data_IF_324962398936
#
_entry.id   IF_324962398936
#
_cell.length_a   1.000
_cell.length_b   1.000
_cell.length_c   1.000
_cell.angle_alpha   90.00
_cell.angle_beta   90.00
_cell.angle_gamma   90.00
#
_symmetry.space_group_name_H-M   'P 1'
#
loop_
_entity.id
_entity.type
_entity.pdbx_description
1 polymer ?
#
# COMPACT_ATOMS: atom_id res chain seq x y z
N UNK A 1 5.41 -32.19 -55.86
CA UNK A 1 5.80 -30.71 -56.04
C UNK A 1 4.45 -30.26 -55.75
N UNK A 2 4.07 -29.74 -54.77
CA UNK A 2 2.77 -29.19 -54.14
C UNK A 2 3.15 -28.11 -53.49
N UNK A 3 3.30 -26.65 -53.94
CA UNK A 3 3.26 -25.39 -53.52
C UNK A 3 2.21 -25.08 -52.77
N UNK A 4 1.98 -25.27 -51.80
CA UNK A 4 0.41 -24.29 -50.67
C UNK A 4 0.57 -22.71 -51.04
N UNK A 5 -0.03 -21.95 -51.82
CA UNK A 5 -0.51 -20.66 -51.78
C UNK A 5 -0.82 -20.02 -50.73
N UNK A 6 -0.52 -18.83 -50.17
CA UNK A 6 -0.99 -17.59 -49.89
C UNK A 6 -2.26 -17.25 -48.85
N UNK A 7 -2.24 -18.09 -47.74
CA UNK A 7 -2.76 -18.03 -46.77
C UNK A 7 -2.65 -17.02 -46.01
N UNK A 8 -1.33 -16.56 -45.83
CA UNK A 8 -0.85 -15.46 -45.13
C UNK A 8 -1.62 -13.94 -45.23
N UNK A 9 -1.43 -13.42 -46.39
CA UNK A 9 -2.17 -12.12 -46.51
C UNK A 9 -3.67 -11.95 -46.20
N UNK A 10 -4.15 -12.90 -46.29
CA UNK A 10 -5.67 -12.99 -46.06
C UNK A 10 -6.08 -12.80 -44.53
N UNK A 11 -5.54 -13.32 -43.84
CA UNK A 11 -5.35 -12.94 -42.33
C UNK A 11 -4.68 -11.70 -41.92
N UNK A 12 -4.16 -11.15 -42.35
CA UNK A 12 -3.46 -9.78 -42.42
C UNK A 12 -4.13 -8.56 -42.72
N UNK A 13 -4.92 -8.70 -43.49
CA UNK A 13 -6.50 -8.08 -43.83
C UNK A 13 -7.58 -8.35 -43.52
N UNK A 14 -7.98 -9.27 -42.65
CA UNK A 14 -8.84 -9.58 -42.03
C UNK A 14 -8.97 -8.68 -40.89
N UNK A 15 -7.35 -8.91 -39.96
CA UNK A 15 -6.95 -8.86 -38.46
C UNK A 15 -6.64 -6.80 -38.62
N UNK A 16 -6.30 -6.61 -40.08
CA UNK A 16 -6.80 -5.02 -40.27
C UNK A 16 -7.64 -4.39 -40.43
N UNK A 17 -8.76 -4.91 -41.20
CA UNK A 17 -10.04 -4.22 -41.46
C UNK A 17 -11.39 -4.93 -39.82
N UNK A 18 -10.77 -5.64 -39.07
CA UNK A 18 -11.42 -5.48 -37.60
C UNK A 18 -10.80 -4.93 -36.89
N UNK A 19 -9.34 -4.08 -36.44
CA UNK A 19 -8.72 -3.27 -36.00
C UNK A 19 -9.33 -2.32 -36.00
N UNK A 20 -9.54 -1.63 -37.42
CA UNK A 20 -10.32 -0.31 -38.05
C UNK A 20 -11.56 -0.18 -37.29
N UNK A 21 -12.54 -1.10 -37.50
CA UNK A 21 -14.21 -1.60 -37.00
C UNK A 21 -14.09 -1.18 -35.33
N UNK A 22 -13.26 -1.29 -34.85
CA UNK A 22 -12.86 -1.32 -33.18
C UNK A 22 -12.58 0.26 -32.83
N UNK A 23 -11.24 0.30 -33.63
CA UNK A 23 -10.88 2.08 -33.34
C UNK A 23 -12.11 2.66 -33.92
N UNK A 24 -12.80 2.59 -34.82
CA UNK A 24 -14.18 3.07 -34.98
C UNK A 24 -15.39 3.56 -33.96
N UNK A 25 -15.52 2.19 -33.62
CA UNK A 25 -16.56 2.19 -32.40
C UNK A 25 -15.93 3.42 -31.03
N UNK A 26 -14.67 2.36 -31.01
CA UNK A 26 -13.86 3.22 -30.07
C UNK A 26 -14.11 4.63 -29.76
N UNK A 27 -13.99 5.70 -30.90
CA UNK A 27 -13.86 6.85 -31.12
C UNK A 27 -15.18 7.10 -30.84
N UNK A 28 -15.91 6.60 -31.74
CA UNK A 28 -17.58 7.22 -31.52
C UNK A 28 -18.02 7.22 -29.87
N UNK A 29 -17.84 6.23 -29.32
CA UNK A 29 -17.96 6.14 -27.75
C UNK A 29 -17.23 7.23 -26.93
N UNK A 30 -15.83 7.82 -27.23
CA UNK A 30 -15.56 8.95 -27.25
C UNK A 30 -16.02 9.87 -26.61
N UNK A 31 -16.26 10.10 -28.14
CA UNK A 31 -16.95 11.34 -28.70
C UNK A 31 -18.57 11.82 -28.25
N UNK A 32 -19.33 10.53 -27.84
CA UNK A 32 -20.20 10.51 -27.38
C UNK A 32 -20.43 10.67 -25.44
N UNK A 33 -19.34 10.30 -25.31
CA UNK A 33 -19.18 10.59 -23.72
C UNK A 33 -18.42 12.01 -23.55
N UNK A 34 -17.70 13.22 -24.67
CA UNK A 34 -17.55 14.45 -24.63
C UNK A 34 -16.33 14.27 -24.05
N UNK A 35 -15.50 13.48 -24.37
CA UNK A 35 -13.83 13.01 -23.86
C UNK A 35 -13.01 13.41 -25.31
N UNK A 36 -13.44 13.38 -26.50
CA UNK A 36 -13.06 13.71 -26.93
C UNK A 36 -12.76 15.26 -27.13
N UNK A 37 -11.39 15.49 -26.89
CA UNK A 37 -10.84 16.93 -26.70
C UNK A 37 -10.66 16.89 -27.78
N UNK A 38 -11.45 17.67 -28.77
CA UNK A 38 -10.70 18.60 -30.07
C UNK A 38 -9.31 18.73 -30.36
N UNK A 39 -8.67 18.37 -31.18
CA UNK A 39 -7.00 18.53 -31.50
C UNK A 39 -6.72 19.34 -31.64
N UNK A 40 -7.59 20.77 -31.68
CA UNK A 40 -6.88 22.13 -31.41
C UNK A 40 -7.03 23.05 -29.61
N UNK A 41 -7.42 21.71 -28.76
CA UNK A 41 -7.60 22.19 -27.08
C UNK A 41 -6.03 21.82 -26.27
N UNK A 42 -5.12 21.54 -27.12
CA UNK A 42 -3.68 21.01 -26.69
C UNK A 42 -2.67 22.52 -26.16
N UNK A 43 -3.09 23.83 -27.29
CA UNK A 43 -2.77 24.96 -27.10
C UNK A 43 -4.07 25.59 -26.19
N UNK A 44 -4.87 25.44 -25.81
CA UNK A 44 -5.90 25.84 -24.72
C UNK A 44 -5.53 25.32 -23.32
N UNK A 45 -4.92 23.85 -23.08
CA UNK A 45 -4.67 23.08 -22.22
C UNK A 45 -2.89 23.95 -21.77
N UNK A 46 -1.99 24.15 -22.84
CA UNK A 46 -0.96 25.54 -22.80
C UNK A 46 -1.18 26.43 -22.12
N UNK A 47 -2.15 27.01 -22.76
CA UNK A 47 -2.59 28.39 -22.24
C UNK A 47 -2.29 28.49 -20.73
N UNK A 48 -3.88 27.56 -20.19
CA UNK A 48 -4.33 27.15 -19.25
C UNK A 48 -2.97 27.09 -18.26
N UNK A 49 -2.10 26.12 -18.34
CA UNK A 49 -0.88 25.73 -17.85
C UNK A 49 0.21 26.77 -17.38
N UNK A 50 -0.16 27.49 -18.40
CA UNK A 50 0.75 28.91 -18.20
C UNK A 50 0.42 29.70 -17.47
N UNK A 51 -0.86 29.92 -17.22
CA UNK A 51 -1.58 31.23 -16.87
C UNK A 51 -1.71 30.99 -15.39
N UNK A 52 -1.76 29.54 -14.89
CA UNK A 52 -1.87 29.10 -13.41
C UNK A 52 0.05 29.24 -13.41
N UNK A 53 0.68 28.94 -14.18
CA UNK A 53 2.10 29.12 -13.40
C UNK A 53 2.67 30.40 -13.53
N UNK A 54 2.01 31.63 -14.05
CA UNK A 54 2.12 32.85 -13.64
C UNK A 54 1.48 33.45 -12.75
N UNK A 55 1.04 32.89 -11.43
CA UNK A 55 0.21 33.25 -10.42
C UNK A 55 1.31 32.44 -9.06
N UNK A 56 2.26 32.43 -8.67
CA UNK A 56 2.94 32.81 -7.69
C UNK A 56 3.82 33.96 -6.93
N UNK A 57 2.75 34.23 -6.56
CA UNK A 57 2.97 35.32 -5.42
C UNK A 57 2.14 35.90 -4.61
N UNK A 58 1.38 35.10 -3.55
CA UNK A 58 0.44 35.60 -2.33
C UNK A 58 1.62 35.91 -1.30
N UNK A 59 2.18 37.18 -1.55
CA UNK A 59 2.82 37.77 -0.53
C UNK A 59 2.47 37.50 0.93
N UNK A 60 3.36 36.54 1.32
CA UNK A 60 3.31 36.38 3.27
C UNK A 60 3.69 37.83 3.62
N UNK A 61 2.12 38.77 3.87
CA UNK A 61 2.32 39.95 4.83
C UNK A 61 2.34 39.04 6.18
N UNK A 62 3.81 39.79 6.63
CA UNK A 62 4.35 40.05 7.87
C UNK A 62 3.92 40.94 8.70
N UNK A 63 2.84 40.54 9.89
CA UNK A 63 2.57 41.38 10.86
C UNK A 63 3.44 40.88 11.86
N UNK A 64 4.57 41.52 12.16
CA UNK A 64 5.05 41.75 13.34
C UNK A 64 3.67 42.49 14.78
N UNK A 65 3.46 41.27 15.64
CA UNK A 65 2.92 41.29 16.83
C UNK A 65 3.86 41.27 17.26
N UNK A 66 3.79 42.84 18.66
CA UNK A 66 4.20 43.00 19.98
C UNK A 66 4.25 41.99 20.83
N UNK A 67 5.56 41.65 21.31
CA UNK A 67 5.46 40.53 22.67
C UNK A 67 4.39 41.17 24.04
N UNK A 68 3.44 40.80 24.54
CA UNK A 68 3.70 40.96 26.53
C UNK A 68 4.22 40.94 27.09
N UNK A 69 5.01 41.87 27.37
CA UNK A 69 6.39 41.02 28.77
C UNK A 69 5.36 40.84 29.92
N UNK A 70 5.70 39.90 30.33
CA UNK A 70 5.29 38.84 31.68
C UNK A 70 6.42 39.31 32.72
N UNK A 71 5.86 40.07 33.81
CA UNK A 71 6.73 40.25 34.97
C UNK A 71 6.95 38.87 35.94
N UNK A 72 8.44 38.81 36.37
CA UNK A 72 8.52 38.03 36.87
C UNK A 72 8.36 37.69 38.50
N UNK A 73 8.10 36.81 38.87
CA UNK A 73 8.20 35.67 40.10
C UNK A 73 8.03 36.55 41.26
N UNK A 74 6.90 36.07 42.26
CA UNK A 74 8.11 35.01 43.29
C UNK A 74 7.19 33.96 43.29
N UNK A 75 7.26 32.67 43.53
CA UNK A 75 7.77 31.44 44.64
C UNK A 75 8.12 31.73 45.67
N UNK A 76 7.65 30.95 46.71
CA UNK A 76 7.81 31.38 48.65
C UNK A 76 7.54 32.61 49.03
N UNK A 77 6.06 32.30 49.70
CA UNK A 77 5.68 32.73 51.07
C UNK A 77 4.22 32.23 51.53
N UNK A 78 4.09 30.66 51.98
CA UNK A 78 3.42 30.37 53.04
C UNK A 78 3.13 29.28 53.67
N UNK A 79 4.68 28.85 54.32
CA UNK A 79 4.94 27.65 55.05
C UNK A 79 3.35 28.52 56.10
N UNK A 80 2.71 27.43 57.06
CA UNK A 80 2.07 27.40 58.21
C UNK A 80 0.86 28.80 58.55
N UNK A 81 -0.69 27.96 58.42
CA UNK A 81 -1.34 27.73 59.49
C UNK A 81 -2.69 26.92 59.38
N UNK A 82 -2.74 26.07 60.23
CA UNK A 82 -3.95 25.53 60.70
C UNK A 82 -5.29 25.96 59.60
N UNK A 83 -6.31 24.72 59.52
CA UNK A 83 -7.12 24.47 60.32
C UNK A 83 -7.45 22.67 60.07
N UNK A 84 -7.66 21.39 60.53
CA UNK A 84 -7.98 20.65 60.81
C UNK A 84 -9.51 20.90 60.27
N UNK A 85 -9.93 20.12 59.30
CA UNK A 85 -11.39 20.12 59.16
C UNK A 85 -11.62 18.43 59.06
N UNK A 86 -12.74 18.77 59.85
CA UNK A 86 -12.88 17.17 60.66
C UNK A 86 -13.91 16.59 59.60
N UNK A 87 -14.32 15.48 58.79
CA UNK A 87 -14.86 14.68 57.79
C UNK A 87 -15.79 14.15 58.46
N UNK A 88 -17.12 14.60 58.20
CA UNK A 88 -18.20 13.79 58.82
C UNK A 88 -18.49 12.07 58.42
N UNK A 89 -18.54 11.27 59.72
CA UNK A 89 -18.42 10.00 59.24
C UNK A 89 -19.44 9.81 58.04
N UNK A 90 -19.39 8.70 57.18
CA UNK A 90 -20.13 8.02 56.12
C UNK A 90 -21.34 7.23 56.78
N UNK A 91 -22.56 6.74 56.28
CA UNK A 91 -23.71 6.29 56.91
C UNK A 91 -23.05 4.68 57.02
N UNK A 92 -22.82 3.71 57.89
CA UNK A 92 -23.26 2.94 57.96
C UNK A 92 -24.03 1.89 57.04
N UNK A 93 -23.98 0.91 55.84
CA UNK A 93 -25.02 0.07 55.51
C UNK A 93 -24.53 -0.60 56.30
N UNK A 94 -25.96 -1.73 57.00
CA UNK A 94 -26.27 -2.63 57.60
C UNK A 94 -25.91 -4.21 56.80
N UNK A 95 -26.06 -4.98 57.00
CA UNK A 95 -25.33 -5.95 56.59
C UNK A 95 -27.10 -7.05 56.22
N UNK A 96 -26.81 -7.40 54.99
CA UNK A 96 -28.72 -8.41 55.28
C UNK A 96 -28.03 -9.26 54.20
N UNK A 97 -28.17 -10.41 55.21
CA UNK A 97 -27.53 -11.72 54.99
C UNK A 97 -29.12 -12.60 55.01
N UNK A 98 -28.78 -13.59 53.83
CA UNK A 98 -29.51 -14.80 53.29
C UNK A 98 -31.31 -14.75 53.65
N UNK A 99 -31.26 -15.15 52.46
CA UNK A 99 -32.29 -16.53 51.82
C UNK A 99 -32.70 -16.51 51.03
N UNK A 100 -31.99 -17.96 50.42
CA UNK A 100 -32.45 -19.15 49.29
C UNK A 100 -33.77 -18.66 48.67
N UNK A 101 -34.36 -19.01 47.13
CA UNK A 101 -34.30 -20.52 46.63
C UNK A 101 -34.91 -20.47 45.20
N UNK A 102 -35.05 -21.27 44.54
CA UNK A 102 -34.22 -22.19 43.48
C UNK A 102 -34.64 -21.74 42.29
N UNK A 103 -33.90 -22.14 41.48
CA UNK A 103 -33.87 -23.33 39.68
C UNK A 103 -35.17 -22.52 39.27
N UNK A 104 -35.08 -22.06 37.71
CA UNK A 104 -35.91 -22.36 37.26
C UNK A 104 -35.40 -22.70 35.38
N UNK A 105 -35.33 -24.03 35.17
CA UNK A 105 -34.69 -24.30 33.85
C UNK A 105 -35.36 -23.08 32.36
N UNK A 106 -34.35 -23.34 31.16
CA UNK A 106 -34.82 -23.13 30.32
C UNK A 106 -34.58 -21.92 29.31
N UNK A 107 -33.33 -21.93 28.54
CA UNK A 107 -33.43 -21.89 26.76
C UNK A 107 -31.91 -21.51 26.45
N UNK A 108 -31.20 -23.31 26.18
CA UNK A 108 -29.70 -22.80 25.77
C UNK A 108 -30.75 -22.66 24.33
N UNK A 109 -29.95 -21.36 23.63
CA UNK A 109 -30.06 -21.06 21.94
C UNK A 109 -28.91 -21.83 21.64
N UNK A 110 -29.04 -23.08 21.40
CA UNK A 110 -28.35 -23.80 19.76
C UNK A 110 -26.80 -23.01 18.90
N UNK A 111 -25.66 -22.86 19.64
CA UNK A 111 -24.69 -22.31 18.76
C UNK A 111 -24.37 -23.52 17.92
N UNK A 112 -24.35 -23.33 16.43
CA UNK A 112 -23.79 -24.34 15.61
C UNK A 112 -22.79 -24.45 15.52
N UNK A 113 -21.88 -25.70 15.59
CA UNK A 113 -20.71 -25.82 15.38
C UNK A 113 -20.06 -25.69 14.40
N UNK A 114 -19.04 -24.94 14.17
CA UNK A 114 -18.06 -24.46 12.97
C UNK A 114 -17.83 -26.09 12.10
N UNK A 115 -17.40 -26.11 11.21
CA UNK A 115 -16.86 -27.64 10.59
C UNK A 115 -15.50 -27.32 10.41
N UNK A 116 -14.94 -28.31 11.25
CA UNK A 116 -13.67 -28.83 11.15
C UNK A 116 -13.73 -29.50 9.76
N UNK A 117 -12.57 -28.61 8.87
CA UNK A 117 -11.73 -29.21 8.02
C UNK A 117 -10.54 -29.94 8.04
N UNK A 118 -10.13 -31.12 8.81
CA UNK A 118 -9.45 -31.83 8.62
C UNK A 118 -9.00 -32.42 7.45
N UNK A 119 -8.27 -31.65 6.44
CA UNK A 119 -7.43 -32.38 5.14
C UNK A 119 -6.14 -31.67 4.88
N UNK A 120 -4.96 -32.28 5.56
CA UNK A 120 -3.62 -32.31 4.83
C UNK A 120 -3.69 -33.55 3.91
N UNK A 121 -3.66 -32.88 2.48
CA UNK A 121 -3.09 -32.95 1.81
C UNK A 121 -1.37 -33.42 0.85
N UNK A 122 -0.49 -34.00 1.35
CA UNK A 122 0.88 -34.25 1.20
C UNK A 122 1.11 -34.24 -0.24
N UNK A 123 1.77 -33.22 -0.83
CA UNK A 123 1.83 -33.49 -1.81
C UNK A 123 3.24 -34.14 -2.30
N UNK A 124 3.57 -35.01 -3.14
CA UNK A 124 5.10 -35.61 -3.15
C UNK A 124 6.23 -34.50 -4.19
N UNK A 125 7.37 -34.80 -3.46
CA UNK A 125 8.52 -33.69 -3.72
C UNK A 125 8.91 -34.41 -5.11
N UNK A 126 8.81 -33.47 -6.39
CA UNK A 126 9.19 -33.78 -7.76
C UNK A 126 10.60 -33.33 -7.87
N UNK A 127 11.75 -34.40 -8.60
CA UNK A 127 12.83 -34.48 -8.02
C UNK A 127 13.95 -33.32 -8.95
N UNK A 128 14.80 -32.72 -7.96
CA UNK A 128 15.59 -32.25 -8.72
C UNK A 128 16.96 -33.19 -9.43
N UNK A 129 16.67 -32.66 -11.44
CA UNK A 129 17.45 -33.71 -12.07
C UNK A 129 18.80 -32.24 -11.41
N UNK A 130 19.47 -32.92 -11.32
CA UNK A 130 21.65 -32.02 -11.31
C UNK A 130 21.54 -32.61 -12.82
N UNK A 131 22.29 -31.27 -13.80
CA UNK A 131 23.43 -31.56 -15.07
C UNK A 131 24.10 -31.19 -13.97
N UNK A 132 24.80 -32.24 -14.04
CA UNK A 132 26.63 -32.28 -13.98
C UNK A 132 27.48 -32.11 -15.69
N UNK A 133 27.72 -31.60 -15.96
CA UNK A 133 28.93 -31.83 -17.11
C UNK A 133 30.07 -31.19 -16.99
N UNK A 134 31.10 -31.79 -16.21
CA UNK A 134 32.03 -31.90 -17.01
C UNK A 134 32.93 -31.07 -17.57
N UNK A 135 34.20 -30.08 -17.55
CA UNK A 135 35.09 -29.27 -18.58
C UNK A 135 35.81 -30.07 -19.42
N UNK A 136 35.94 -29.25 -20.45
CA UNK A 136 37.27 -30.01 -21.30
C UNK A 136 37.38 -28.40 -21.85
N UNK A 137 39.18 -27.97 -21.58
CA UNK A 137 39.77 -27.08 -21.55
C UNK A 137 40.68 -27.57 -22.87
N UNK A 138 41.17 -27.11 -23.64
CA UNK A 138 42.26 -27.36 -24.66
C UNK A 138 43.52 -26.08 -24.61
N UNK A 139 44.55 -26.22 -24.92
CA UNK A 139 46.07 -25.72 -24.24
C UNK A 139 46.51 -24.73 -25.07
N UNK A 140 47.28 -23.64 -24.96
CA UNK A 140 48.23 -22.78 -24.89
C UNK A 140 48.87 -23.32 -26.19
N UNK A 141 49.27 -22.12 -27.14
CA UNK A 141 50.40 -22.15 -27.74
C UNK A 141 50.82 -20.42 -27.64
N UNK A 142 52.35 -20.28 -27.75
CA UNK A 142 52.79 -19.05 -27.38
C UNK A 142 53.11 -18.58 -28.85
N UNK A 143 53.08 -17.18 -29.22
CA UNK A 143 54.04 -16.65 -30.13
C UNK A 143 54.30 -14.93 -30.08
N UNK A 144 56.26 -15.30 -29.83
CA UNK A 144 56.98 -14.20 -30.15
C UNK A 144 56.73 -13.30 -30.92
N UNK A 145 57.03 -11.93 -31.06
CA UNK A 145 57.31 -10.98 -32.08
C UNK A 145 57.12 -9.93 -32.30
N UNK A 146 57.60 -9.10 -31.75
CA UNK A 146 57.37 -7.87 -32.39
C UNK A 146 58.19 -7.33 -34.08
N UNK A 147 57.84 -6.17 -34.94
CA UNK A 147 58.51 -5.03 -34.26
C UNK A 147 57.74 -4.19 -34.68
N UNK A 148 57.77 -3.19 -34.39
CA UNK A 148 57.85 -1.24 -34.76
C UNK A 148 57.89 -0.73 -36.04
N UNK A 149 56.90 -0.24 -36.67
CA UNK A 149 58.03 1.16 -36.99
C UNK A 149 56.78 2.52 -37.06
N UNK A 150 57.86 3.40 -36.88
CA UNK A 150 57.03 4.64 -36.71
C UNK A 150 57.81 5.42 -37.63
N UNK A 151 57.58 6.33 -38.61
CA UNK A 151 56.49 7.31 -38.04
C UNK A 151 56.12 8.29 -39.68
N UNK A 152 55.16 8.60 -40.09
CA UNK A 152 54.86 9.85 -40.95
C UNK A 152 53.36 10.38 -40.99
N UNK A 153 53.33 12.01 -40.54
CA UNK A 153 52.40 12.73 -41.33
C UNK A 153 50.84 12.91 -41.33
N UNK A 154 50.29 13.21 -40.31
CA UNK A 154 49.03 14.07 -40.63
C UNK A 154 47.79 13.29 -41.37
N UNK A 155 46.48 13.53 -41.42
CA UNK A 155 45.92 15.25 -41.09
C UNK A 155 45.12 15.46 -39.76
N UNK A 156 45.46 16.56 -39.18
CA UNK A 156 44.46 16.97 -38.17
C UNK A 156 43.13 17.43 -38.66
N UNK A 157 42.08 15.85 -38.39
CA UNK A 157 40.46 16.14 -38.21
C UNK A 157 39.80 16.50 -36.66
N UNK A 158 39.49 17.93 -37.08
CA UNK A 158 38.55 18.70 -36.06
C UNK A 158 37.50 17.15 -36.05
N UNK A 159 37.53 16.54 -35.24
CA UNK A 159 36.52 15.72 -34.64
C UNK A 159 36.36 16.23 -33.49
N UNK A 160 35.24 17.47 -33.26
CA UNK A 160 34.31 17.70 -32.33
C UNK A 160 33.01 16.79 -33.37
N UNK A 161 32.44 15.85 -32.98
CA UNK A 161 31.30 15.47 -33.20
C UNK A 161 31.48 13.74 -32.61
N UNK A 162 30.57 13.07 -31.89
CA UNK A 162 30.33 12.12 -31.32
C UNK A 162 30.62 11.29 -30.14
N UNK A 163 30.99 11.64 -28.98
CA UNK A 163 30.73 11.01 -28.12
C UNK A 163 29.38 10.32 -27.52
N UNK A 164 28.43 9.91 -28.46
CA UNK A 164 27.27 9.56 -28.07
C UNK A 164 26.75 8.13 -28.55
N UNK A 165 27.52 7.18 -28.27
CA UNK A 165 26.82 6.01 -29.00
C UNK A 165 27.75 4.60 -28.49
N UNK A 166 28.12 4.63 -26.63
CA UNK A 166 28.33 3.19 -26.14
C UNK A 166 27.31 3.20 -24.80
N UNK A 167 26.25 3.71 -24.68
CA UNK A 167 25.58 3.93 -23.54
C UNK A 167 24.34 3.16 -23.86
N UNK A 168 24.00 3.34 -25.67
CA UNK A 168 22.52 3.03 -25.93
C UNK A 168 22.48 1.10 -26.22
N UNK A 169 22.94 0.68 -26.06
CA UNK A 169 23.12 -1.26 -26.08
C UNK A 169 23.25 -1.52 -24.70
N UNK A 170 23.69 -0.99 -23.47
CA UNK A 170 23.23 -1.11 -22.13
C UNK A 170 22.17 -0.76 -21.67
N UNK A 171 21.80 0.32 -22.08
CA UNK A 171 20.14 0.68 -22.06
C UNK A 171 18.96 0.09 -22.31
N UNK A 172 19.25 -0.75 -23.77
CA UNK A 172 18.28 -1.75 -23.81
C UNK A 172 17.96 -2.81 -22.79
N UNK A 173 19.47 -3.84 -23.09
CA UNK A 173 19.46 -4.72 -22.35
C UNK A 173 18.63 -4.62 -21.19
N UNK A 174 19.40 -3.74 -19.80
CA UNK A 174 18.55 -3.37 -18.74
C UNK A 174 16.88 -2.97 -18.80
N UNK A 175 16.74 -2.34 -19.63
CA UNK A 175 14.99 -2.33 -20.20
C UNK A 175 14.39 -3.79 -19.94
N UNK A 176 15.15 -4.46 -20.93
CA UNK A 176 14.46 -5.71 -21.36
C UNK A 176 14.50 -7.13 -20.73
N UNK A 177 15.72 -6.60 -19.79
CA UNK A 177 15.60 -7.69 -18.27
C UNK A 177 14.99 -6.94 -17.28
N UNK A 178 14.70 -5.84 -16.90
CA UNK A 178 13.50 -5.10 -15.95
C UNK A 178 12.00 -5.33 -16.19
N UNK A 179 11.64 -5.31 -17.52
CA UNK A 179 10.45 -5.95 -18.38
C UNK A 179 9.98 -7.35 -18.21
N UNK A 180 11.18 -8.01 -18.63
CA UNK A 180 11.18 -9.31 -18.29
C UNK A 180 10.86 -9.95 -16.63
N UNK A 181 11.04 -9.42 -15.95
CA UNK A 181 11.47 -9.37 -14.31
C UNK A 181 9.59 -8.83 -13.64
N UNK A 182 9.12 -7.41 -14.61
CA UNK A 182 8.25 -7.66 -14.52
C UNK A 182 6.66 -8.09 -15.05
N UNK A 183 6.93 -8.79 -16.40
CA UNK A 183 6.07 -9.97 -16.79
C UNK A 183 6.22 -10.77 -15.69
N UNK A 184 7.46 -11.29 -15.05
CA UNK A 184 7.71 -12.62 -14.57
C UNK A 184 7.08 -12.70 -13.02
N UNK A 185 6.94 -11.61 -12.64
CA UNK A 185 6.00 -10.53 -11.01
C UNK A 185 4.61 -11.23 -10.91
N UNK A 186 4.22 -10.28 -12.26
CA UNK A 186 2.92 -10.13 -12.83
C UNK A 186 2.22 -11.52 -12.85
N UNK A 187 3.22 -12.48 -13.77
CA UNK A 187 2.36 -13.60 -13.76
C UNK A 187 2.39 -14.70 -12.86
N UNK A 188 3.52 -14.28 -11.41
CA UNK A 188 3.05 -15.10 -10.32
C UNK A 188 2.24 -14.33 -9.23
N UNK A 189 2.31 -13.38 -9.40
CA UNK A 189 1.08 -12.58 -8.75
C UNK A 189 -0.52 -12.94 -9.27
N UNK A 190 -0.45 -13.03 -10.47
CA UNK A 190 -2.11 -13.78 -11.05
C UNK A 190 -2.21 -15.12 -10.33
N UNK A 191 -1.05 -15.95 -10.33
CA UNK A 191 -1.13 -17.38 -10.74
C UNK A 191 -1.40 -17.53 -9.53
N UNK A 192 -0.85 -17.38 -8.03
CA UNK A 192 -0.95 -17.30 -6.54
C UNK A 192 -2.56 -16.73 -5.81
N UNK A 193 -2.93 -15.51 -7.11
CA UNK A 193 -4.18 -14.97 -6.22
C UNK A 193 -5.31 -15.50 -7.49
N UNK A 194 -5.05 -16.71 -8.17
CA UNK A 194 -6.10 -17.05 -9.15
C UNK A 194 -7.32 -17.24 -8.48
N UNK A 195 -7.33 -17.66 -6.99
CA UNK A 195 -8.85 -17.95 -6.70
C UNK A 195 -9.03 -17.44 -5.66
N UNK A 196 -8.93 -15.66 -6.06
CA UNK A 196 -9.51 -14.77 -5.16
C UNK A 196 -10.28 -14.09 -5.93
N UNK A 197 -11.26 -13.57 -5.42
CA UNK A 197 -12.96 -12.98 -6.45
C UNK A 197 -12.76 -11.77 -6.86
N UNK A 198 -12.10 -10.82 -5.11
CA UNK A 198 -11.90 -9.63 -5.19
C UNK A 198 -10.28 -9.04 -6.59
N UNK A 199 -9.26 -10.00 -7.09
CA UNK A 199 -8.79 -9.36 -8.27
C UNK A 199 -9.68 -9.80 -9.81
N UNK A 200 -9.53 -8.44 -9.76
CA UNK A 200 -10.27 -8.01 -11.21
C UNK A 200 -9.49 -8.02 -11.79
N UNK A 201 -7.93 -7.68 -12.06
CA UNK A 201 -6.65 -7.69 -13.17
C UNK A 201 -5.62 -7.10 -12.35
N UNK A 202 -4.76 -7.69 -13.16
CA UNK A 202 -3.37 -7.29 -12.91
C UNK A 202 -2.06 -7.70 -14.76
N UNK A 203 -1.81 -6.20 -14.43
CA UNK A 203 -1.09 -5.89 -15.68
C UNK A 203 0.28 -5.72 -15.42
N UNK A 204 1.25 -6.04 -16.71
CA UNK A 204 2.68 -5.72 -15.89
C UNK A 204 2.82 -4.37 -17.56
N UNK A 205 3.46 -3.15 -17.08
CA UNK A 205 4.20 -2.44 -17.91
C UNK A 205 5.02 -2.77 -17.74
N UNK A 206 6.53 -2.08 -18.77
CA UNK A 206 8.07 -2.06 -18.89
C UNK A 206 8.86 -1.58 -17.58
N UNK A 207 7.77 -1.31 -16.08
CA UNK A 207 8.68 -0.39 -15.15
C UNK A 207 8.13 -1.09 -13.77
N UNK A 208 6.64 -1.40 -13.94
CA UNK A 208 6.05 -1.81 -13.16
C UNK A 208 4.79 -2.72 -13.24
N UNK A 209 4.32 -3.47 -11.81
CA UNK A 209 3.14 -4.21 -11.69
C UNK A 209 1.93 -3.14 -11.55
N UNK A 210 0.28 -3.17 -12.62
CA UNK A 210 -0.45 -2.80 -12.25
C UNK A 210 -1.82 -4.16 -11.23
N UNK A 211 -1.81 -3.89 -10.12
CA UNK A 211 -3.00 -4.50 -9.86
C UNK A 211 -4.44 -3.39 -9.67
N UNK A 212 -5.75 -3.84 -10.11
CA UNK A 212 -7.25 -3.94 -9.48
C UNK A 212 -7.74 -4.76 -8.57
N UNK A 213 -8.32 -3.79 -7.76
CA UNK A 213 -8.89 -5.40 -7.24
C UNK A 213 -10.42 -4.13 -6.61
N UNK A 214 -11.72 -5.10 -6.30
CA UNK A 214 -12.51 -4.73 -6.22
C UNK A 214 -13.22 -5.07 -4.47
N UNK A 215 -12.55 -4.84 -3.48
CA UNK A 215 -12.78 -5.34 -2.08
C UNK A 215 -14.18 -5.24 -1.74
N UNK A 216 -14.17 -6.41 -1.37
CA UNK A 216 -15.56 -7.18 -0.23
C UNK A 216 -15.51 -6.80 1.19
N UNK A 217 -14.55 -7.17 1.73
CA UNK A 217 -14.39 -6.53 2.72
C UNK A 217 -12.69 -5.74 2.83
N UNK A 218 -13.07 -4.81 4.45
CA UNK A 218 -11.34 -4.47 4.52
C UNK A 218 -10.44 -5.46 4.38
N UNK A 219 -11.07 -6.47 5.15
CA UNK A 219 -9.54 -7.71 5.28
C UNK A 219 -8.92 -7.54 3.63
N UNK A 220 -9.89 -8.07 2.84
CA UNK A 220 -9.29 -8.08 1.65
C UNK A 220 -8.35 -6.89 0.79
N UNK A 221 -8.49 -5.87 1.49
CA UNK A 221 -7.75 -4.60 1.01
C UNK A 221 -6.21 -4.86 2.19
N UNK A 222 -6.30 -5.63 3.58
CA UNK A 222 -5.33 -5.46 3.88
C UNK A 222 -4.34 -6.53 3.79
N UNK A 223 -4.93 -7.83 3.54
CA UNK A 223 -4.26 -8.73 2.37
C UNK A 223 -3.21 -8.42 1.30
N UNK A 224 -4.29 -7.28 0.26
CA UNK A 224 -3.75 -6.70 -0.48
C UNK A 224 -2.51 -6.03 -0.69
N UNK A 225 -2.33 -4.94 0.81
CA UNK A 225 -1.41 -4.00 1.44
C UNK A 225 -0.15 -4.97 1.52
N UNK A 226 -0.28 -6.25 2.50
CA UNK A 226 0.54 -7.35 2.83
C UNK A 226 1.48 -8.35 1.70
N UNK A 227 0.00 -8.32 0.81
CA UNK A 227 0.76 -9.33 -0.45
C UNK A 227 1.54 -8.52 -0.81
N UNK A 228 1.89 -6.90 -1.85
CA UNK A 228 2.38 -6.24 -2.12
C UNK A 228 3.43 -5.58 -1.56
N UNK A 229 3.57 -6.32 -0.12
CA UNK A 229 4.52 -5.34 0.76
C UNK A 229 4.34 -4.18 1.21
N UNK A 230 3.29 -3.24 1.68
CA UNK A 230 3.02 -2.41 1.77
C UNK A 230 2.71 -2.93 3.21
N UNK A 231 3.58 -1.62 4.51
CA UNK A 231 3.05 -1.84 5.77
C UNK A 231 1.70 -1.01 5.68
N UNK A 232 0.73 -1.82 6.78
CA UNK A 232 -0.68 -1.52 6.88
C UNK A 232 -0.58 -0.38 7.55
N UNK A 233 0.28 0.67 8.23
CA UNK A 233 0.38 1.73 8.96
C UNK A 233 0.73 2.84 7.89
N UNK A 234 0.78 2.50 6.38
CA UNK A 234 1.11 3.33 5.54
C UNK A 234 0.11 4.58 5.11
N UNK A 235 0.41 5.40 4.80
CA UNK A 235 -0.35 6.36 4.07
C UNK A 235 -1.23 6.00 2.78
N UNK A 236 -2.52 5.38 2.52
CA UNK A 236 -2.72 5.52 1.14
C UNK A 236 -3.18 6.16 0.79
N UNK A 237 -3.48 7.26 -0.60
CA UNK A 237 -4.22 8.22 -1.15
C UNK A 237 -5.38 7.57 -1.70
N UNK A 238 -6.58 8.68 -1.50
CA UNK A 238 -7.76 7.99 -2.29
C UNK A 238 -7.93 8.97 -3.37
N UNK A 239 -8.40 8.39 -4.74
CA UNK A 239 -8.48 8.88 -5.78
C UNK A 239 -10.05 8.28 -6.40
N UNK A 240 -10.88 9.71 -5.67
CA UNK A 240 -12.30 8.88 -6.18
C UNK A 240 -12.83 8.20 -5.07
N UNK A 241 -13.22 7.16 -5.88
CA UNK A 241 -13.84 5.78 -4.77
C UNK A 241 -12.72 4.53 -4.87
N UNK A 242 -11.75 4.79 -5.06
CA UNK A 242 -10.67 3.84 -4.91
C UNK A 242 -9.28 4.50 -4.19
N UNK A 243 -8.59 3.32 -3.24
CA UNK A 243 -7.77 3.86 -2.65
C UNK A 243 -7.15 3.07 -3.21
N UNK A 244 -5.34 3.99 -3.31
CA UNK A 244 -3.79 3.60 -3.97
C UNK A 244 -3.10 3.13 -3.43
N UNK A 245 -1.88 2.33 -3.38
CA UNK A 245 -1.24 1.81 -2.56
C UNK A 245 -0.23 1.52 -3.44
N UNK A 246 1.15 1.87 -3.27
CA UNK A 246 2.60 1.35 -4.21
C UNK A 246 3.37 0.27 -3.01
N UNK A 247 3.55 -0.69 -3.87
CA UNK A 247 4.53 -1.60 -2.73
C UNK A 247 5.72 -2.01 -4.03
N UNK A 248 6.35 -3.04 -3.40
CA UNK A 248 7.35 -3.39 -4.22
C UNK A 248 7.77 -5.26 -4.01
N UNK A 249 7.72 -5.86 -4.46
CA UNK A 249 8.62 -7.49 -4.55
C UNK A 249 9.44 -7.59 -5.58
N UNK A 250 10.60 -8.05 -5.16
CA UNK A 250 11.72 -8.26 -5.84
C UNK A 250 12.34 -7.60 -6.90
N UNK A 251 12.37 -6.36 -6.34
CA UNK A 251 12.66 -5.03 -7.28
C UNK A 251 11.48 -4.25 -7.71
N UNK A 252 10.56 -5.11 -8.15
CA UNK A 252 9.63 -4.66 -9.14
C UNK A 252 8.36 -3.87 -8.33
N UNK A 253 8.26 -2.61 -9.26
CA UNK A 253 7.35 -1.59 -8.20
C UNK A 253 5.93 -1.96 -8.76
N UNK A 254 5.15 -1.98 -7.41
CA UNK A 254 3.65 -2.56 -7.63
C UNK A 254 2.47 -1.53 -7.23
N UNK A 255 1.63 -1.29 -8.31
CA UNK A 255 0.83 -0.27 -8.11
C UNK A 255 -0.69 -1.10 -7.68
N UNK A 256 -1.39 -0.71 -6.20
CA UNK A 256 -2.26 -1.49 -6.36
C UNK A 256 -3.36 -0.07 -6.41
N UNK A 257 -4.38 -0.61 -6.99
CA UNK A 257 -5.79 0.40 -7.06
C UNK A 257 -6.79 -0.90 -6.85
N UNK A 258 -7.57 -0.12 -5.51
CA UNK A 258 -8.53 -0.65 -4.26
C UNK A 258 -9.80 -0.16 -4.75
N UNK A 259 -10.74 -0.68 -6.14
CA UNK A 259 -12.15 0.15 -5.46
C UNK A 259 -13.03 -0.28 -4.41
N UNK A 260 -14.15 0.62 -3.85
CA UNK A 260 -14.85 0.13 -2.83
C UNK A 260 -14.57 0.45 -1.71
N UNK A 261 -13.02 0.36 -1.36
CA UNK A 261 -12.26 0.40 0.29
C UNK A 261 -12.63 1.78 1.00
N UNK A 262 -12.35 3.15 0.31
CA UNK A 262 -13.26 4.20 0.79
C UNK A 262 -14.91 4.47 1.60
N UNK A 263 -15.53 3.59 0.78
CA UNK A 263 -16.83 3.26 1.44
C UNK A 263 -17.13 1.94 2.33
N UNK A 264 -15.99 1.24 2.39
CA UNK A 264 -15.79 0.11 3.29
C UNK A 264 -15.62 0.97 4.46
N UNK A 265 -14.58 1.41 4.41
CA UNK A 265 -13.90 2.48 5.29
C UNK A 265 -15.08 3.47 6.09
N UNK A 266 -15.93 4.08 5.10
CA UNK A 266 -16.86 4.96 5.44
C UNK A 266 -18.27 4.42 6.28
N UNK A 267 -18.42 3.13 6.02
CA UNK A 267 -19.43 2.15 6.22
C UNK A 267 -19.10 1.67 8.00
N UNK A 268 -17.47 1.34 8.20
CA UNK A 268 -17.02 1.07 9.41
C UNK A 268 -17.04 2.14 10.22
N UNK A 269 -16.49 3.03 9.98
CA UNK A 269 -16.87 4.64 10.86
C UNK A 269 -18.19 4.68 11.19
N UNK A 270 -19.01 4.36 10.19
CA UNK A 270 -20.56 4.99 10.95
C UNK A 270 -21.03 3.66 11.56
N UNK A 271 -20.36 2.26 11.91
CA UNK A 271 -21.05 1.26 12.36
C UNK A 271 -20.58 1.34 14.20
N UNK A 272 -18.91 2.06 14.06
CA UNK A 272 -18.62 2.33 15.20
C UNK A 272 -18.69 3.29 16.59
N UNK A 273 -19.09 2.90 17.46
CA UNK A 273 -19.41 3.61 18.28
C UNK A 273 -18.19 5.09 18.64
N UNK A 274 -16.83 4.69 18.76
CA UNK A 274 -15.69 5.86 18.87
C UNK A 274 -14.94 5.53 17.62
N UNK A 275 -15.24 5.87 16.94
CA UNK A 275 -14.28 5.56 15.32
C UNK A 275 -12.72 6.09 15.50
N UNK A 276 -11.89 5.62 15.35
CA UNK A 276 -10.56 6.23 14.74
C UNK A 276 -9.46 5.25 13.99
N UNK A 277 -9.28 6.31 12.89
CA UNK A 277 -8.95 6.32 11.13
C UNK A 277 -7.29 5.66 11.10
N UNK A 278 -6.81 4.62 11.09
CA UNK A 278 -5.10 4.67 11.12
C UNK A 278 -4.89 3.73 10.49
N UNK A 279 -4.24 3.98 9.04
CA UNK A 279 -3.68 2.67 8.47
C UNK A 279 -4.30 2.44 7.55
N UNK A 280 -5.41 3.10 6.92
CA UNK A 280 -6.42 2.50 6.20
C UNK A 280 -7.41 1.73 6.54
N UNK A 281 -7.29 1.59 8.04
CA UNK A 281 -8.48 0.79 8.67
C UNK A 281 -8.97 1.82 9.96
N UNK A 282 -10.20 1.35 10.19
CA UNK A 282 -11.37 1.90 11.20
C UNK A 282 -11.11 1.41 12.32
N UNK A 283 -10.90 1.27 13.86
CA UNK A 283 -11.09 1.04 14.86
C UNK A 283 -12.13 1.47 15.59
N UNK A 284 -12.82 0.55 15.98
CA UNK A 284 -13.72 0.96 17.22
C UNK A 284 -13.51 0.79 18.59
N UNK A 285 -12.97 2.08 18.80
CA UNK A 285 -12.55 2.19 20.71
C UNK A 285 -13.39 1.95 21.73
N UNK A 286 -14.36 2.10 21.09
CA UNK A 286 -15.64 1.63 22.33
C UNK A 286 -15.05 0.27 22.68
N UNK A 287 -14.52 -0.49 21.91
CA UNK A 287 -14.82 -2.20 22.45
C UNK A 287 -12.78 -1.92 22.68
N UNK A 288 -12.80 -3.10 23.60
CA UNK A 288 -11.69 -3.76 23.98
C UNK A 288 -10.72 -4.35 22.70
N UNK A 289 -9.90 -4.14 22.17
CA UNK A 289 -8.57 -4.68 21.46
C UNK A 289 -7.47 -6.04 21.77
N UNK A 290 -7.42 -6.87 20.98
CA UNK A 290 -6.18 -7.84 21.04
C UNK A 290 -5.53 -7.56 19.85
N UNK A 291 -4.09 -7.56 20.31
CA UNK A 291 -2.87 -7.68 19.64
C UNK A 291 -2.80 -8.79 19.02
N UNK A 292 -1.77 -8.91 18.17
CA UNK A 292 -1.15 -10.43 17.73
C UNK A 292 -0.17 -11.22 19.02
N UNK A 293 0.05 -10.95 20.08
CA UNK A 293 0.16 -11.24 21.34
C UNK A 293 -0.85 -12.06 22.26
N UNK A 294 -2.05 -12.05 21.70
CA UNK A 294 -3.18 -12.00 22.83
C UNK A 294 -3.08 -11.09 23.97
N UNK A 295 -2.68 -9.79 24.27
CA UNK A 295 -2.45 -8.73 25.06
C UNK A 295 -3.97 -8.07 24.23
N UNK A 296 -4.49 -7.65 25.43
CA UNK A 296 -6.15 -6.71 25.37
C UNK A 296 -5.94 -5.22 25.33
N UNK A 297 -6.04 -4.47 24.73
CA UNK A 297 -6.11 -3.12 24.90
C UNK A 297 -7.11 -2.46 25.06
N UNK A 298 -7.43 -1.70 25.97
CA UNK A 298 -8.58 -0.63 25.83
C UNK A 298 -8.11 0.80 25.75
N UNK A 299 -9.50 1.44 25.51
CA UNK A 299 -9.36 3.02 25.30
C UNK A 299 -9.82 3.58 26.92
N UNK A 300 -9.20 4.49 27.28
CA UNK A 300 -9.27 4.91 28.48
C UNK A 300 -10.49 6.06 28.07
N UNK A 301 -11.03 6.78 27.23
CA UNK A 301 -11.54 8.13 26.94
C UNK A 301 -10.59 8.97 26.64
N UNK A 302 -9.40 9.07 26.64
CA UNK A 302 -8.29 10.16 26.99
C UNK A 302 -7.84 10.40 25.26
N UNK A 303 -7.26 11.44 25.22
CA UNK A 303 -6.69 11.48 23.95
C UNK A 303 -5.16 13.13 24.24
N UNK A 304 -4.47 12.69 23.71
CA UNK A 304 -3.04 13.61 23.37
C UNK A 304 -3.45 14.82 23.19
N UNK A 305 -2.90 15.85 23.21
CA UNK A 305 -3.07 17.30 22.56
C UNK A 305 -3.22 17.43 20.92
N UNK A 306 -2.55 16.16 20.35
CA UNK A 306 -2.99 15.95 18.57
C UNK A 306 -4.31 14.99 18.10
N UNK A 307 -5.20 14.88 19.24
CA UNK A 307 -6.17 14.01 19.61
C UNK A 307 -5.83 12.62 19.18
N UNK A 308 -4.77 12.17 19.08
CA UNK A 308 -4.22 10.43 19.24
C UNK A 308 -4.41 10.30 20.52
N UNK A 309 -5.58 9.09 20.47
CA UNK A 309 -6.39 8.13 21.54
C UNK A 309 -5.13 7.24 22.37
N UNK A 310 -5.31 7.42 23.92
CA UNK A 310 -4.19 6.67 24.77
C UNK A 310 -4.64 5.38 24.85
N UNK A 311 -4.08 4.05 25.12
CA UNK A 311 -4.57 2.53 25.19
C UNK A 311 -4.07 2.62 26.25
N UNK A 312 -4.27 1.61 27.18
CA UNK A 312 -3.49 0.83 28.59
C UNK A 312 -4.00 -0.63 28.28
N UNK A 313 -2.79 -1.20 28.60
CA UNK A 313 -2.90 -2.65 28.59
C UNK A 313 -4.25 -3.12 30.05
N UNK A 314 -5.21 -3.93 29.08
CA UNK A 314 -6.25 -4.55 30.17
C UNK A 314 -5.65 -5.45 31.65
N UNK A 315 -5.73 -4.95 32.67
CA UNK A 315 -5.92 -5.94 34.12
C UNK A 315 -3.91 -5.01 34.46
N UNK A 316 -4.08 -4.28 33.79
CA UNK A 316 -2.45 -3.26 34.13
C UNK A 316 -3.15 -1.66 34.52
N UNK A 317 -2.30 -1.16 35.63
CA UNK A 317 -2.16 0.36 35.72
C UNK A 317 -1.00 1.00 35.30
N UNK A 318 -0.69 0.27 33.83
CA UNK A 318 0.56 0.98 33.73
C UNK A 318 0.34 2.00 32.88
N UNK A 319 1.44 2.54 32.18
CA UNK A 319 1.13 3.95 31.42
C UNK A 319 0.76 3.86 30.28
N UNK A 320 -0.17 4.71 29.82
CA UNK A 320 -0.65 5.00 28.68
C UNK A 320 0.45 5.25 27.31
N UNK A 321 -0.14 4.03 26.53
CA UNK A 321 0.02 4.18 25.03
C UNK A 321 -0.58 4.95 24.13
N UNK A 322 0.11 6.06 23.35
CA UNK A 322 -0.26 6.65 22.19
C UNK A 322 -1.00 5.07 20.96
N UNK A 323 -2.00 5.16 20.43
CA UNK A 323 -2.45 4.51 19.25
C UNK A 323 -1.57 3.71 18.52
N UNK A 324 -1.35 4.65 17.82
CA UNK A 324 -0.15 4.67 16.77
C UNK A 324 1.13 4.00 16.78
N UNK A 325 1.50 4.12 18.39
CA UNK A 325 2.64 3.17 18.84
C UNK A 325 2.76 1.78 19.33
N UNK A 326 1.10 1.26 19.52
CA UNK A 326 1.14 0.05 20.00
C UNK A 326 0.75 -0.36 18.57
N UNK A 327 0.09 0.19 17.21
CA UNK A 327 -0.23 -0.29 16.43
C UNK A 327 1.16 -1.20 15.21
N UNK A 328 2.22 0.23 15.80
CA UNK A 328 3.74 0.26 14.68
C UNK A 328 4.22 -0.91 15.46
N UNK A 329 4.13 -1.62 17.29
CA UNK A 329 4.65 -2.05 18.01
C UNK A 329 4.15 -3.44 18.21
N UNK A 330 3.02 -3.66 18.10
CA UNK A 330 2.29 -5.09 17.83
C UNK A 330 1.59 -5.17 17.20
N UNK A 331 1.34 -4.65 15.80
CA UNK A 331 0.93 -4.87 14.84
C UNK A 331 -0.88 -4.63 14.60
N UNK A 332 -1.57 -4.69 13.91
CA UNK A 332 -2.99 -4.40 13.77
C UNK A 332 -3.72 -5.14 14.82
N UNK A 333 -4.63 -4.07 15.77
CA UNK A 333 -5.67 -4.80 16.25
C UNK A 333 -6.80 -5.22 16.25
N UNK A 334 -7.41 -6.55 16.46
CA UNK A 334 -8.26 -6.73 16.43
C UNK A 334 -9.17 -6.98 17.98
N UNK A 335 -11.16 -6.17 17.05
CA UNK A 335 -11.48 -6.35 18.64
C UNK A 335 -12.07 -7.60 19.09
N UNK A 336 -11.68 -7.37 20.45
CA UNK A 336 -12.47 -8.63 21.55
C UNK A 336 -13.71 -8.27 21.98
N UNK A 337 -14.76 -9.15 21.52
CA UNK A 337 -16.13 -9.53 22.10
C UNK A 337 -16.43 -10.25 22.66
#
# INVERSE_FOLDING_TARGET
>A
MTTSPDNHTDIEQELAERLGRLAHTFIAELDAQGRLVETGGAQTLQSLRQQHQRHPAFVRASTAQPSPSFPPTPDQALTGLLEEQPRPPAPRRAPTDAADTPATDAAWIDRSPAPVLRGTRVLPRAGRLMSVTTGTAPPREASDGTPQPSPDEQPSTDSRNGTSSATAPHEHADRWENAHRTAATADRLRAANAHRLELTHVASDDERVTIHIRAVTLHDWEYWLTAIGVPLDASTPRCGQAQIAIGRIDEVDIHLTAHRVPHLLEQAVQAADTPYCLGGRCYDLAVDHSDRHGQTWHYLGHRQEDETPLLTLHGSDGPHYPFPAVITSNGPLTPTG
#
